data_IF_127977249865
#
_entry.id   IF_127977249865
#
_cell.length_a   1.000
_cell.length_b   1.000
_cell.length_c   1.000
_cell.angle_alpha   90.00
_cell.angle_beta   90.00
_cell.angle_gamma   90.00
#
_symmetry.space_group_name_H-M   'P 1'
#
loop_
_entity.id
_entity.type
_entity.pdbx_description
1 polymer ?
#
# COMPACT_ATOMS: atom_id res chain seq x y z
N UNK A 1 37.12 14.79 3.56
CA UNK A 1 36.42 13.35 2.11
C UNK A 1 34.82 13.38 2.48
N UNK A 2 34.15 14.05 2.20
CA UNK A 2 32.91 13.45 2.58
C UNK A 2 32.34 12.22 2.01
N UNK A 3 32.32 11.55 3.16
CA UNK A 3 31.71 9.98 2.17
C UNK A 3 30.38 10.26 1.39
N UNK A 4 30.72 9.39 0.23
CA UNK A 4 29.55 9.59 -1.09
C UNK A 4 28.36 8.86 0.05
N UNK A 5 27.25 9.07 -0.20
CA UNK A 5 26.00 7.99 0.35
C UNK A 5 26.25 7.02 -0.16
N UNK A 6 26.06 6.01 0.58
CA UNK A 6 26.25 4.44 0.59
C UNK A 6 24.80 4.38 -0.31
N UNK A 7 24.76 4.03 -1.67
CA UNK A 7 24.13 3.54 -2.72
C UNK A 7 23.34 2.72 -1.79
N UNK A 8 22.07 2.78 -1.19
CA UNK A 8 21.47 1.71 -0.74
C UNK A 8 20.81 0.71 -1.74
N UNK A 9 20.90 -0.30 -1.88
CA UNK A 9 20.80 -1.45 -3.21
C UNK A 9 19.15 -1.88 -2.44
N UNK A 10 18.45 -2.18 -3.62
CA UNK A 10 17.34 -3.18 -3.12
C UNK A 10 17.65 -4.37 -2.70
N UNK A 11 17.64 -5.58 -1.67
CA UNK A 11 17.67 -6.84 -1.94
C UNK A 11 16.96 -7.52 -2.48
N UNK A 12 17.25 -8.36 -3.18
CA UNK A 12 16.94 -9.71 -4.55
C UNK A 12 15.41 -9.82 -4.22
N UNK A 13 14.83 -9.69 -3.11
CA UNK A 13 13.49 -10.27 -3.01
C UNK A 13 12.83 -8.85 -3.34
N UNK A 14 12.84 -7.74 -2.90
CA UNK A 14 12.68 -6.25 -3.09
C UNK A 14 12.46 -6.37 -4.95
N UNK A 15 13.55 -6.58 -5.65
CA UNK A 15 13.26 -6.24 -7.07
C UNK A 15 12.78 -7.35 -7.36
N UNK A 16 12.53 -8.67 -6.88
CA UNK A 16 11.66 -9.39 -7.17
C UNK A 16 10.31 -8.76 -7.31
N UNK A 17 9.80 -8.41 -6.12
CA UNK A 17 8.75 -7.81 -5.55
C UNK A 17 8.82 -6.71 -6.71
N UNK A 18 9.04 -5.35 -6.97
CA UNK A 18 9.30 -4.75 -7.83
C UNK A 18 9.16 -5.28 -9.29
N UNK A 19 9.87 -6.19 -9.82
CA UNK A 19 9.44 -6.93 -10.76
C UNK A 19 7.91 -7.52 -10.94
N UNK A 20 7.14 -8.12 -10.44
CA UNK A 20 6.15 -8.65 -10.08
C UNK A 20 5.11 -7.48 -10.35
N UNK A 21 5.37 -6.65 -9.59
CA UNK A 21 4.21 -5.62 -9.46
C UNK A 21 4.46 -4.72 -10.77
N UNK A 22 5.39 -4.59 -11.53
CA UNK A 22 6.09 -4.03 -13.10
C UNK A 22 4.80 -4.60 -13.87
N UNK A 23 4.79 -6.44 -13.86
CA UNK A 23 4.40 -7.03 -14.54
C UNK A 23 2.91 -7.34 -14.92
N UNK A 24 2.54 -6.72 -13.23
CA UNK A 24 0.93 -6.82 -13.40
C UNK A 24 0.79 -5.67 -13.32
N UNK A 25 0.92 -4.84 -13.66
CA UNK A 25 0.56 -3.12 -13.74
C UNK A 25 1.02 -3.21 -15.40
N UNK A 26 2.03 -3.51 -16.23
CA UNK A 26 2.28 -3.98 -17.89
C UNK A 26 0.79 -4.91 -18.35
N UNK A 27 -0.07 -4.99 -18.07
CA UNK A 27 -1.32 -6.13 -18.31
C UNK A 27 -0.85 -6.34 -20.26
N UNK A 28 -0.50 -5.61 -20.72
CA UNK A 28 -0.38 -5.14 -22.39
C UNK A 28 1.10 -5.67 -22.52
N UNK A 29 2.03 -5.76 -21.90
CA UNK A 29 3.11 -6.03 -21.83
C UNK A 29 4.32 -4.82 -22.90
N UNK A 30 3.58 -3.86 -22.84
CA UNK A 30 4.70 -2.93 -23.77
C UNK A 30 5.49 -2.52 -23.18
N UNK A 31 6.50 -3.08 -22.39
CA UNK A 31 7.68 -2.60 -21.38
C UNK A 31 7.60 -1.42 -20.88
N UNK A 32 6.57 -0.45 -20.26
CA UNK A 32 6.34 0.67 -19.68
C UNK A 32 5.14 1.12 -19.29
N UNK A 33 4.99 1.98 -17.92
CA UNK A 33 3.95 2.29 -17.30
C UNK A 33 4.24 3.38 -17.30
N UNK A 34 2.62 4.15 -17.62
CA UNK A 34 2.30 5.40 -17.73
C UNK A 34 2.75 6.49 -16.01
N UNK A 35 3.35 7.15 -16.48
CA UNK A 35 3.90 7.98 -15.24
C UNK A 35 3.33 8.47 -14.21
N UNK A 36 1.87 9.02 -14.79
CA UNK A 36 0.57 10.11 -14.06
C UNK A 36 -0.21 8.65 -13.06
N UNK A 37 -0.14 7.39 -14.12
CA UNK A 37 -1.46 6.78 -13.29
C UNK A 37 -0.82 5.21 -13.06
N UNK A 38 0.55 5.03 -13.36
CA UNK A 38 1.09 3.87 -12.83
C UNK A 38 1.83 3.86 -11.99
N UNK A 39 2.32 4.80 -11.69
CA UNK A 39 4.10 4.97 -10.69
C UNK A 39 3.48 4.50 -9.23
N UNK A 40 2.37 5.19 -8.75
CA UNK A 40 1.73 5.19 -7.32
C UNK A 40 1.61 4.26 -6.93
N UNK A 41 0.74 2.97 -7.70
CA UNK A 41 0.01 1.71 -7.89
C UNK A 41 1.46 0.72 -7.76
N UNK A 42 2.66 1.26 -8.62
CA UNK A 42 3.33 0.64 -8.62
C UNK A 42 4.36 0.58 -7.40
N UNK A 43 4.61 0.84 -6.93
CA UNK A 43 5.38 1.58 -5.76
C UNK A 43 4.73 0.72 -4.82
N UNK A 44 3.70 1.34 -4.55
CA UNK A 44 2.36 0.12 -3.33
C UNK A 44 2.53 -1.61 -3.05
N UNK A 45 2.51 -1.56 -4.90
CA UNK A 45 2.18 -3.13 -4.81
C UNK A 45 3.80 -3.67 -4.96
N UNK A 46 4.78 -2.81 -5.18
CA UNK A 46 6.03 -3.40 -4.77
C UNK A 46 6.57 -3.04 -3.20
N UNK A 47 5.60 -3.02 -2.62
CA UNK A 47 5.78 -2.70 -1.18
C UNK A 47 6.13 -1.84 -0.53
N UNK A 48 6.49 -1.05 -1.41
CA UNK A 48 6.70 0.79 -0.45
C UNK A 48 5.63 1.47 -0.59
N UNK A 49 5.76 2.41 0.11
CA UNK A 49 4.56 3.07 1.18
C UNK A 49 4.40 4.51 0.93
N UNK A 50 4.75 5.33 -0.26
CA UNK A 50 4.60 6.77 -0.53
C UNK A 50 3.53 7.21 0.05
N UNK A 51 3.43 8.35 0.98
CA UNK A 51 2.12 9.03 0.84
C UNK A 51 1.86 9.90 -0.88
N UNK A 52 0.81 10.28 -0.94
CA UNK A 52 -0.19 10.72 -2.34
C UNK A 52 0.89 11.96 -2.68
N UNK A 53 1.08 12.48 -1.90
CA UNK A 53 2.34 13.64 -1.64
C UNK A 53 3.83 13.62 -2.31
N UNK A 54 4.39 12.42 -1.68
CA UNK A 54 5.46 12.09 -1.95
C UNK A 54 5.54 11.57 -3.88
N UNK A 55 4.15 10.79 -3.68
CA UNK A 55 4.06 10.38 -5.30
C UNK A 55 3.98 11.47 -6.33
N UNK A 56 3.32 12.48 -6.09
CA UNK A 56 2.52 13.55 -7.17
C UNK A 56 3.93 14.73 -7.29
N UNK A 57 5.23 14.74 -6.12
CA UNK A 57 6.07 15.12 -6.54
C UNK A 57 7.18 14.90 -7.63
N UNK A 58 7.19 13.47 -7.31
CA UNK A 58 7.88 12.54 -8.10
C UNK A 58 7.40 12.36 -9.12
N UNK A 59 6.15 12.56 -9.37
CA UNK A 59 5.38 12.11 -11.16
C UNK A 59 5.25 13.89 -11.60
N UNK A 60 5.46 14.98 -11.01
CA UNK A 60 5.90 16.34 -11.42
C UNK A 60 7.21 16.61 -11.27
N UNK A 61 8.06 15.99 -11.05
CA UNK A 61 9.65 15.87 -11.27
C UNK A 61 9.72 15.20 -12.29
N UNK A 62 9.38 14.15 -12.51
CA UNK A 62 9.28 13.59 -14.01
C UNK A 62 8.80 14.01 -15.43
N UNK A 63 7.32 14.55 -15.01
CA UNK A 63 6.37 15.55 -15.80
C UNK A 63 7.43 16.18 -16.43
N UNK A 64 8.04 17.32 -15.64
CA UNK A 64 9.38 18.80 -15.76
C UNK A 64 10.57 18.52 -17.06
N UNK A 65 10.68 17.12 -16.17
CA UNK A 65 11.33 16.25 -16.81
C UNK A 65 11.26 15.53 -18.95
N UNK A 66 9.98 16.07 -19.21
CA UNK A 66 9.10 15.03 -20.04
C UNK A 66 9.07 13.84 -20.13
N UNK A 67 9.21 12.95 -19.08
CA UNK A 67 8.89 11.50 -19.04
C UNK A 67 7.37 11.24 -18.44
N UNK A 68 6.81 10.68 -19.59
CA UNK A 68 5.75 10.31 -19.59
C UNK A 68 5.39 8.49 -19.48
N UNK A 69 6.32 8.25 -19.57
CA UNK A 69 6.37 6.74 -19.68
C UNK A 69 7.74 6.22 -18.77
N UNK A 70 7.25 5.23 -18.39
CA UNK A 70 8.46 4.48 -17.66
C UNK A 70 8.93 2.94 -17.88
N UNK A 71 10.28 2.69 -17.99
CA UNK A 71 10.42 1.44 -18.14
C UNK A 71 10.92 0.80 -16.49
N UNK A 72 10.95 -0.95 -16.56
CA UNK A 72 11.12 -1.27 -15.42
C UNK A 72 12.63 -0.61 -14.69
N UNK A 73 13.69 -0.47 -15.32
CA UNK A 73 15.28 -0.46 -14.98
C UNK A 73 14.74 1.34 -14.32
N UNK A 74 14.36 2.16 -15.03
CA UNK A 74 13.86 3.51 -14.60
C UNK A 74 13.02 3.80 -13.32
N UNK A 75 12.15 3.01 -13.38
CA UNK A 75 11.47 3.33 -11.79
C UNK A 75 11.77 2.36 -10.82
N UNK A 76 12.75 1.20 -10.75
CA UNK A 76 13.58 1.01 -9.84
C UNK A 76 15.02 1.96 -9.54
N UNK A 77 15.08 2.20 -10.03
CA UNK A 77 16.23 3.53 -10.17
C UNK A 77 15.45 4.99 -9.23
N UNK A 78 14.67 4.74 -9.35
CA UNK A 78 13.57 6.38 -8.78
C UNK A 78 13.02 6.12 -7.46
N UNK A 79 12.79 4.75 -7.20
CA UNK A 79 12.41 3.78 -5.97
C UNK A 79 13.93 4.06 -5.17
N UNK A 80 15.53 3.49 -5.94
CA UNK A 80 16.65 3.51 -4.84
C UNK A 80 16.43 4.31 -4.42
N UNK A 81 16.74 5.93 -5.41
CA UNK A 81 17.07 6.69 -5.27
C UNK A 81 15.99 8.35 -3.78
N UNK A 82 14.94 7.55 -4.44
CA UNK A 82 13.64 8.52 -4.22
C UNK A 82 12.75 7.99 -2.75
N UNK A 83 12.53 6.64 -2.78
CA UNK A 83 11.70 6.13 -1.50
C UNK A 83 12.95 5.16 -0.53
N UNK A 84 13.81 4.49 -1.39
CA UNK A 84 14.50 3.54 -0.24
C UNK A 84 15.17 4.32 1.03
N UNK A 85 15.30 5.59 1.00
CA UNK A 85 15.77 6.63 2.30
C UNK A 85 14.52 6.48 3.36
N UNK A 86 12.95 6.56 3.02
CA UNK A 86 12.19 6.66 3.58
C UNK A 86 11.40 5.39 3.76
N UNK A 87 11.91 3.72 2.94
CA UNK A 87 11.22 2.74 3.71
C UNK A 87 10.80 2.27 4.73
N UNK A 88 9.20 2.44 4.86
CA UNK A 88 9.18 1.74 5.91
C UNK A 88 9.61 0.78 6.79
N UNK A 89 10.29 0.51 8.12
CA UNK A 89 10.40 -0.85 8.41
C UNK A 89 9.12 -1.70 8.61
N UNK A 90 9.19 -2.95 8.56
CA UNK A 90 7.76 -3.80 8.85
C UNK A 90 7.34 -3.70 10.32
N UNK A 91 7.93 -3.06 11.18
CA UNK A 91 7.73 -2.68 12.33
C UNK A 91 6.62 -1.60 12.36
N UNK A 92 7.14 -0.46 11.64
CA UNK A 92 6.72 0.93 11.84
C UNK A 92 5.53 0.69 10.96
N UNK A 93 5.31 -0.07 9.72
CA UNK A 93 4.05 -0.36 8.44
C UNK A 93 3.05 -0.81 9.57
N UNK A 94 3.14 -1.89 10.04
CA UNK A 94 2.83 -2.59 11.26
C UNK A 94 1.82 -2.03 12.08
N UNK A 95 2.49 -1.14 13.24
CA UNK A 95 2.37 -0.48 14.58
C UNK A 95 1.27 1.08 13.18
N UNK A 96 1.35 1.59 12.44
CA UNK A 96 0.63 2.47 11.94
C UNK A 96 -0.59 1.80 11.01
N UNK A 97 -0.63 1.06 10.75
CA UNK A 97 -2.00 -0.44 9.93
C UNK A 97 -2.90 -0.46 10.86
N UNK A 98 -2.17 -1.46 11.99
CA UNK A 98 -3.15 -1.35 13.67
C UNK A 98 -3.89 0.29 14.17
N UNK A 99 -2.90 1.20 14.53
CA UNK A 99 -3.49 2.36 14.50
C UNK A 99 -4.48 2.86 13.99
N UNK A 100 -4.29 2.87 12.22
CA UNK A 100 -5.25 3.40 11.18
C UNK A 100 -6.24 2.23 11.48
N UNK A 101 -6.77 1.30 11.52
CA UNK A 101 -7.71 0.31 12.08
C UNK A 101 -8.95 0.49 13.00
N UNK A 102 -7.75 1.19 14.37
CA UNK A 102 -8.17 1.07 15.72
C UNK A 102 -8.82 2.35 14.86
N UNK A 103 -8.61 3.36 14.50
CA UNK A 103 -9.39 4.46 14.17
C UNK A 103 -10.44 4.91 13.01
N UNK A 104 -10.40 3.76 12.29
CA UNK A 104 -11.56 3.58 11.09
C UNK A 104 -12.31 2.88 11.84
N UNK A 105 -12.13 1.81 12.59
CA UNK A 105 -13.05 0.57 13.03
C UNK A 105 -13.93 1.19 14.12
N UNK A 106 -13.81 1.72 14.99
CA UNK A 106 -14.08 2.41 16.16
C UNK A 106 -15.65 2.80 15.97
N UNK A 107 -16.70 1.87 16.61
CA UNK A 107 -17.90 1.91 16.61
C UNK A 107 -18.63 3.98 17.33
N UNK A 108 -19.10 3.76 16.55
CA UNK A 108 -19.53 5.78 16.29
C UNK A 108 -20.82 5.94 17.82
N UNK A 109 -20.28 5.03 18.65
CA UNK A 109 -21.05 5.15 20.38
C UNK A 109 -20.53 6.55 20.90
N UNK A 110 -20.85 7.98 20.35
CA UNK A 110 -20.36 9.01 21.29
C UNK A 110 -20.62 8.93 22.75
N UNK A 111 -19.79 7.65 23.48
CA UNK A 111 -19.40 7.22 24.39
C UNK A 111 -18.13 7.02 24.69
N UNK A 112 -17.27 7.30 25.73
CA UNK A 112 -15.95 6.83 26.01
C UNK A 112 -16.04 5.73 26.89
N UNK A 113 -16.76 4.48 26.11
CA UNK A 113 -16.64 3.21 27.03
C UNK A 113 -15.18 3.00 27.48
N UNK A 114 -14.66 1.76 27.53
CA UNK A 114 -13.77 0.94 28.15
C UNK A 114 -13.18 0.91 26.66
N UNK A 115 -11.84 1.01 25.57
CA UNK A 115 -11.35 0.67 24.71
C UNK A 115 -12.21 -0.77 24.40
N UNK A 116 -12.74 -0.55 23.36
CA UNK A 116 -13.27 -1.66 22.98
C UNK A 116 -12.17 -2.38 21.71
N UNK A 117 -11.84 -3.42 22.20
CA UNK A 117 -10.40 -3.93 22.03
C UNK A 117 -10.43 -4.62 20.27
N UNK A 118 -11.89 -4.44 19.63
CA UNK A 118 -12.39 -5.07 19.14
C UNK A 118 -13.01 -4.00 17.97
N UNK A 119 -12.82 -3.89 16.80
CA UNK A 119 -13.16 -2.75 15.43
C UNK A 119 -14.30 -3.49 14.50
N UNK A 120 -15.14 -3.00 13.96
CA UNK A 120 -16.54 -3.54 13.16
C UNK A 120 -15.72 -3.15 11.80
N UNK A 121 -15.80 -4.31 11.08
CA UNK A 121 -15.37 -4.53 9.66
C UNK A 121 -16.20 -3.16 8.98
N UNK A 122 -17.68 -3.15 9.04
CA UNK A 122 -18.81 -2.73 8.71
C UNK A 122 -18.41 -1.32 8.89
N UNK A 123 -18.03 -0.70 9.63
CA UNK A 123 -17.47 0.64 10.02
C UNK A 123 -16.42 0.94 9.12
N UNK A 124 -15.62 -0.20 9.02
CA UNK A 124 -14.09 0.07 8.53
C UNK A 124 -14.43 0.35 7.17
N UNK A 125 -15.71 -0.77 6.45
CA UNK A 125 -15.72 -0.45 4.96
C UNK A 125 -16.97 0.74 4.92
N UNK A 126 -17.55 0.92 5.75
CA UNK A 126 -18.02 2.31 5.50
C UNK A 126 -16.91 3.94 5.37
N UNK A 127 -15.80 4.03 6.23
CA UNK A 127 -15.21 4.68 6.16
C UNK A 127 -13.73 4.56 4.92
N UNK A 128 -13.78 3.64 4.21
CA UNK A 128 -12.10 3.09 3.29
C UNK A 128 -13.11 3.28 2.34
N UNK A 129 -14.43 2.51 1.95
CA UNK A 129 -15.05 2.31 0.76
C UNK A 129 -15.53 3.02 0.06
N UNK A 130 -15.71 4.04 -0.84
CA UNK A 130 -17.02 4.62 -1.88
C UNK A 130 -18.08 4.26 -1.80
N UNK A 131 -19.37 4.37 -1.31
CA UNK A 131 -20.21 3.50 -1.81
C UNK A 131 -20.99 3.83 -2.70
N UNK A 132 -20.15 4.94 -4.00
CA UNK A 132 -20.67 4.84 -5.25
C UNK A 132 -19.65 3.98 -6.09
N UNK A 133 -18.80 3.33 -5.64
CA UNK A 133 -17.23 2.48 -6.39
C UNK A 133 -18.18 0.97 -6.06
N UNK A 134 -18.53 0.05 -7.14
CA UNK A 134 -18.93 -1.02 -6.79
C UNK A 134 -17.59 -2.17 -7.05
N UNK A 135 -16.40 -1.13 -7.79
CA UNK A 135 -15.16 -2.12 -7.54
C UNK A 135 -14.38 -2.30 -6.22
N UNK A 136 -14.33 -1.05 -5.95
CA UNK A 136 -13.83 -0.94 -4.26
C UNK A 136 -14.34 -1.70 -3.57
N UNK A 137 -16.19 -1.26 -3.53
CA UNK A 137 -16.91 -2.48 -2.83
C UNK A 137 -16.26 -4.37 -3.17
N UNK A 138 -16.27 -4.59 -4.37
CA UNK A 138 -16.13 -5.93 -4.03
C UNK A 138 -14.90 -6.42 -3.82
N UNK A 139 -13.81 -5.58 -3.90
CA UNK A 139 -12.63 -5.90 -3.83
C UNK A 139 -12.33 -6.03 -2.47
N UNK A 140 -13.07 -5.15 -1.42
CA UNK A 140 -12.99 -5.17 -0.52
C UNK A 140 -13.65 -5.93 0.62
N UNK A 141 -14.67 -6.24 0.20
CA UNK A 141 -15.81 -7.65 0.73
C UNK A 141 -14.84 -8.99 0.22
N UNK A 142 -14.24 -9.18 -1.04
CA UNK A 142 -13.10 -10.11 -1.05
C UNK A 142 -11.67 -10.36 -0.36
N UNK A 143 -11.20 -9.39 0.07
CA UNK A 143 -10.01 -9.17 0.50
C UNK A 143 -10.56 -9.91 2.49
N UNK A 144 -11.57 -9.19 3.00
CA UNK A 144 -12.25 -9.40 4.29
C UNK A 144 -12.67 -11.23 3.85
N UNK A 145 -13.26 -11.83 3.27
CA UNK A 145 -13.31 -13.24 2.99
C UNK A 145 -12.25 -13.97 3.00
N UNK A 146 -10.98 -14.00 1.85
CA UNK A 146 -9.97 -13.96 1.49
C UNK A 146 -8.96 -14.45 3.38
N UNK A 147 -9.09 -13.26 4.35
CA UNK A 147 -9.02 -13.67 5.44
C UNK A 147 -9.87 -14.22 6.37
N UNK A 148 -11.01 -15.32 5.87
CA UNK A 148 -11.36 -15.97 6.11
C UNK A 148 -13.13 -15.04 7.45
N UNK A 149 -13.37 -13.15 6.89
CA UNK A 149 -14.42 -13.07 8.06
C UNK A 149 -15.40 -13.03 6.84
N UNK A 150 -16.81 -12.84 7.59
CA UNK A 150 -17.98 -12.87 7.11
C UNK A 150 -18.54 -11.62 6.54
N UNK A 151 -17.94 -10.39 6.92
CA UNK A 151 -18.06 -8.89 6.45
C UNK A 151 -18.25 -8.05 7.14
N UNK A 152 -19.02 -8.57 7.99
CA UNK A 152 -20.17 -7.32 9.07
C UNK A 152 -19.81 -7.94 10.80
N UNK A 153 -18.41 -8.59 10.89
CA UNK A 153 -18.09 -8.90 12.65
C UNK A 153 -17.54 -8.02 12.91
N UNK A 154 -17.26 -8.04 14.60
CA UNK A 154 -16.30 -7.47 15.24
C UNK A 154 -14.69 -8.23 15.10
N UNK A 155 -13.34 -7.95 14.82
CA UNK A 155 -12.53 -8.48 14.74
C UNK A 155 -11.19 -7.85 15.88
N UNK A 156 -10.56 -8.15 15.72
CA UNK A 156 -9.10 -7.67 16.52
C UNK A 156 -8.44 -7.15 15.72
N UNK A 157 -8.07 -6.01 15.97
CA UNK A 157 -7.11 -5.05 15.37
C UNK A 157 -5.99 -5.35 14.68
N UNK A 158 -5.20 -5.85 15.76
CA UNK A 158 -3.72 -6.56 15.43
C UNK A 158 -3.74 -7.67 14.69
N UNK A 159 -4.59 -8.66 14.92
CA UNK A 159 -5.07 -9.92 13.47
C UNK A 159 -5.27 -9.19 12.46
N UNK A 160 -6.07 -8.66 12.16
CA UNK A 160 -6.23 -8.14 10.89
C UNK A 160 -5.21 -7.25 10.15
N UNK A 161 -4.37 -6.75 11.35
CA UNK A 161 -3.29 -5.56 10.57
C UNK A 161 -2.30 -6.94 10.15
N UNK A 162 -2.09 -7.79 10.78
CA UNK A 162 -0.90 -8.91 10.26
C UNK A 162 -1.57 -9.52 9.20
N UNK A 163 -3.07 -9.62 9.01
CA UNK A 163 -3.24 -10.54 7.88
C UNK A 163 -3.35 -9.59 6.67
N UNK A 164 -4.05 -8.39 6.95
CA UNK A 164 -3.58 -7.53 5.58
C UNK A 164 -2.03 -7.66 5.62
N UNK A 165 -1.22 -6.64 5.75
CA UNK A 165 0.55 -7.01 5.63
C UNK A 165 1.02 -8.66 5.32
N UNK A 166 0.58 -9.21 5.75
CA UNK A 166 1.09 -10.86 5.47
C UNK A 166 -0.38 -11.58 5.05
N UNK A 167 -0.43 -11.76 4.00
CA UNK A 167 -1.57 -12.24 3.21
C UNK A 167 -1.18 -13.74 3.65
N UNK A 168 -1.39 -14.30 4.70
CA UNK A 168 -1.21 -16.06 4.65
C UNK A 168 -2.56 -16.58 3.24
N UNK A 169 -1.62 -16.50 1.84
CA UNK A 169 -2.43 -17.71 0.92
C UNK A 169 -2.38 -18.95 1.35
N UNK A 170 -3.88 -19.55 1.79
CA UNK A 170 -4.17 -20.54 2.10
C UNK A 170 -4.27 -21.31 0.45
N UNK A 171 -3.48 -21.85 0.53
CA UNK A 171 -4.09 -22.97 -0.98
C UNK A 171 -4.83 -23.54 -0.78
#
# INVERSE_FOLDING_TARGET
MVAAPAHRSLSRAQLEQCRLAFEFLDEQRKGVLEVDTGLGHFWRLAGFCPTDEQVQILIEKLKNDKVELIDFHRAVDITRKELLPFACDSVTLLNSTQEAIKLLGRSNTGFPGPPSEKISIANLRARMVSSTDQRSINNFERMIQEMGYKGDEEVDPENLAEMLLNPTITE
#
